data_IF_758046500749
#
_entry.id   IF_758046500749
#
_cell.length_a   1.000
_cell.length_b   1.000
_cell.length_c   1.000
_cell.angle_alpha   90.00
_cell.angle_beta   90.00
_cell.angle_gamma   90.00
#
_symmetry.space_group_name_H-M   'P 1'
#
loop_
_entity.id
_entity.type
_entity.pdbx_description
1 polymer ?
#
# COMPACT_ATOMS: atom_id res chain seq x y z
N UNK A 1 -28.35 -54.12 -27.51
CA UNK A 1 -27.55 -52.98 -27.40
C UNK A 1 -28.06 -51.31 -26.57
N UNK A 2 -29.30 -51.16 -26.86
CA UNK A 2 -30.14 -50.51 -26.19
C UNK A 2 -29.92 -50.21 -24.49
N UNK A 3 -29.64 -51.71 -23.84
CA UNK A 3 -30.29 -51.43 -21.89
C UNK A 3 -29.14 -51.24 -21.59
N UNK A 4 -27.97 -51.64 -21.87
CA UNK A 4 -26.50 -51.29 -21.66
C UNK A 4 -25.82 -49.18 -21.44
N UNK A 5 -26.29 -49.31 -22.57
CA UNK A 5 -26.21 -47.67 -22.77
C UNK A 5 -27.07 -46.79 -21.47
N UNK A 6 -28.06 -47.18 -20.93
CA UNK A 6 -29.03 -46.58 -20.02
C UNK A 6 -28.52 -46.89 -18.53
N UNK A 7 -27.77 -47.63 -18.14
CA UNK A 7 -27.05 -47.96 -16.92
C UNK A 7 -25.83 -46.93 -16.57
N UNK A 8 -25.34 -46.79 -18.13
CA UNK A 8 -23.76 -46.13 -17.81
C UNK A 8 -24.01 -44.03 -17.61
N UNK A 9 -25.78 -43.46 -18.03
CA UNK A 9 -25.55 -42.27 -17.63
C UNK A 9 -26.42 -41.69 -16.42
N UNK A 10 -26.79 -43.00 -15.67
CA UNK A 10 -26.91 -42.13 -14.15
C UNK A 10 -25.64 -42.55 -13.01
N UNK A 11 -24.50 -43.11 -13.35
CA UNK A 11 -23.39 -42.93 -12.61
C UNK A 11 -22.36 -41.84 -12.66
N UNK A 12 -23.00 -40.87 -13.38
CA UNK A 12 -22.21 -39.86 -13.92
C UNK A 12 -22.44 -38.12 -13.10
N UNK A 13 -23.32 -38.67 -12.32
CA UNK A 13 -23.93 -37.31 -11.07
C UNK A 13 -23.79 -37.50 -9.86
N UNK A 14 -22.93 -37.18 -9.47
CA UNK A 14 -22.29 -37.24 -7.78
C UNK A 14 -21.00 -36.92 -7.20
N UNK A 15 -20.22 -35.66 -8.57
CA UNK A 15 -19.45 -34.99 -7.95
C UNK A 15 -19.76 -33.80 -7.53
N UNK A 16 -20.25 -33.68 -6.22
CA UNK A 16 -20.72 -32.28 -5.46
C UNK A 16 -19.18 -31.93 -4.86
N UNK A 17 -17.83 -30.92 -5.36
CA UNK A 17 -17.51 -30.36 -4.92
C UNK A 17 -17.73 -29.84 -3.37
N UNK A 18 -17.69 -30.43 -2.58
CA UNK A 18 -17.60 -29.86 -0.99
C UNK A 18 -16.22 -28.75 -1.41
N UNK A 19 -16.42 -27.58 -1.60
CA UNK A 19 -16.03 -26.58 -1.32
C UNK A 19 -15.43 -26.47 0.06
N UNK A 20 -14.45 -27.17 0.66
CA UNK A 20 -14.28 -26.73 1.95
C UNK A 20 -13.89 -25.46 2.16
N UNK A 21 -14.28 -24.63 3.16
CA UNK A 21 -14.42 -23.67 3.62
C UNK A 21 -12.99 -23.55 3.86
N UNK A 22 -12.04 -22.72 2.97
CA UNK A 22 -10.54 -22.48 3.12
C UNK A 22 -10.41 -21.86 4.55
N UNK A 23 -9.84 -22.09 5.85
CA UNK A 23 -9.80 -21.82 6.71
C UNK A 23 -7.99 -20.52 6.47
N UNK A 24 -9.05 -19.28 6.72
CA UNK A 24 -7.75 -17.99 6.47
C UNK A 24 -7.00 -18.52 7.32
N UNK A 25 -5.52 -18.35 6.91
CA UNK A 25 -4.62 -18.98 8.01
C UNK A 25 -4.15 -17.66 8.41
N UNK A 26 -2.85 -17.13 9.29
CA UNK A 26 -2.21 -16.33 9.63
C UNK A 26 -0.83 -15.86 8.13
N UNK A 27 -0.26 -16.77 7.78
CA UNK A 27 0.15 -16.61 7.09
C UNK A 27 -0.05 -16.96 5.61
N UNK A 28 -1.74 -17.04 5.42
CA UNK A 28 -2.12 -16.21 4.35
C UNK A 28 -2.02 -15.20 3.82
N UNK A 29 -2.79 -14.34 5.01
CA UNK A 29 -2.80 -13.32 5.25
C UNK A 29 -1.27 -12.44 5.18
N UNK A 30 -0.59 -13.08 5.87
CA UNK A 30 1.22 -12.43 5.37
C UNK A 30 1.44 -12.98 4.17
N UNK A 31 1.04 -13.69 3.64
CA UNK A 31 1.14 -14.25 2.13
C UNK A 31 0.77 -13.38 0.72
N UNK A 32 -0.48 -13.21 0.76
CA UNK A 32 -1.35 -11.71 0.12
C UNK A 32 -0.70 -10.86 0.38
N UNK A 33 -0.48 -10.23 1.15
CA UNK A 33 -0.27 -9.01 1.82
C UNK A 33 1.32 -8.86 1.19
N UNK A 34 2.12 -9.89 1.29
CA UNK A 34 3.85 -9.40 1.05
C UNK A 34 3.46 -9.62 -0.43
N UNK A 35 2.91 -10.53 -1.46
CA UNK A 35 2.54 -10.32 -2.79
C UNK A 35 1.24 -8.93 -3.25
N UNK A 36 0.69 -8.61 -2.85
CA UNK A 36 -0.20 -6.87 -3.27
C UNK A 36 -0.11 -5.96 -2.32
N UNK A 37 1.08 -5.96 -2.04
CA UNK A 37 1.87 -5.00 -1.21
C UNK A 37 2.80 -3.60 -1.88
N UNK A 38 2.39 -2.82 -2.40
CA UNK A 38 3.03 -2.12 -3.55
C UNK A 38 4.56 -1.57 -2.82
N UNK A 39 4.77 -1.47 -2.06
CA UNK A 39 6.22 -1.36 -1.38
C UNK A 39 7.44 -2.67 -1.31
N UNK A 40 7.13 -3.83 -1.73
CA UNK A 40 7.94 -4.73 -2.15
C UNK A 40 8.14 -4.56 -3.88
N UNK A 41 7.58 -3.61 -4.57
CA UNK A 41 7.93 -3.70 -5.82
C UNK A 41 8.83 -2.63 -6.12
N UNK A 42 8.84 -2.07 -5.02
CA UNK A 42 9.73 -0.15 -4.73
C UNK A 42 10.83 -0.81 -5.10
N UNK A 43 11.59 -2.17 -4.01
CA UNK A 43 12.76 -2.49 -3.95
C UNK A 43 13.81 -2.76 -5.31
N UNK A 44 12.60 -3.13 -6.31
CA UNK A 44 12.50 -3.37 -7.50
C UNK A 44 13.01 -1.83 -8.67
N UNK A 45 12.38 -0.83 -7.83
CA UNK A 45 12.67 0.23 -8.63
C UNK A 45 13.78 1.12 -8.40
N UNK A 46 13.71 0.86 -6.82
CA UNK A 46 15.01 1.64 -6.32
C UNK A 46 16.21 1.17 -6.92
N UNK A 47 16.35 0.01 -6.85
CA UNK A 47 17.49 -1.11 -7.57
C UNK A 47 17.82 -0.21 -9.45
N UNK A 48 16.55 -0.35 -10.02
CA UNK A 48 16.65 0.28 -11.55
C UNK A 48 17.36 1.96 -11.11
N UNK A 49 16.33 2.81 -10.68
CA UNK A 49 17.18 3.78 -10.51
C UNK A 49 18.23 3.96 -9.81
N UNK A 50 18.84 3.14 -8.94
CA UNK A 50 20.80 3.06 -8.14
C UNK A 50 21.32 2.91 -9.92
N UNK A 51 20.97 2.12 -10.90
CA UNK A 51 21.79 2.01 -11.73
C UNK A 51 21.43 3.11 -12.62
N UNK A 52 20.35 3.61 -12.99
CA UNK A 52 20.35 5.21 -14.04
C UNK A 52 21.34 5.93 -12.92
N UNK A 53 21.06 6.29 -12.24
CA UNK A 53 21.81 7.37 -11.15
C UNK A 53 23.78 7.22 -11.33
N UNK A 54 23.78 5.97 -11.19
CA UNK A 54 25.67 5.67 -11.10
C UNK A 54 25.44 5.76 -12.74
N UNK A 55 25.31 5.59 -13.74
CA UNK A 55 25.22 5.59 -14.56
C UNK A 55 25.36 7.15 -15.64
N UNK A 56 24.37 8.60 -14.88
CA UNK A 56 24.59 9.74 -14.75
C UNK A 56 26.18 9.90 -13.95
N UNK A 57 26.73 9.49 -13.03
CA UNK A 57 27.30 10.49 -12.06
C UNK A 57 28.46 9.71 -13.04
N UNK A 58 28.76 8.22 -13.76
CA UNK A 58 29.53 7.89 -14.13
C UNK A 58 29.80 9.22 -16.10
N UNK A 59 28.97 9.89 -16.38
CA UNK A 59 29.18 10.75 -17.70
C UNK A 59 29.37 11.92 -17.19
N UNK A 60 29.57 12.15 -15.86
CA UNK A 60 30.38 13.70 -15.62
C UNK A 60 31.85 13.17 -15.98
N UNK A 61 32.38 12.28 -16.43
CA UNK A 61 34.04 12.18 -16.99
C UNK A 61 33.83 12.32 -18.78
N UNK A 62 32.64 12.76 -19.18
CA UNK A 62 32.13 12.51 -20.58
C UNK A 62 32.51 14.17 -21.01
N UNK A 63 33.53 14.67 -22.14
CA UNK A 63 33.24 15.93 -22.62
C UNK A 63 31.54 16.27 -22.51
N UNK A 64 31.60 17.63 -22.03
CA UNK A 64 30.11 18.68 -22.25
C UNK A 64 30.46 19.41 -23.23
N UNK A 65 29.15 19.81 -24.15
CA UNK A 65 29.67 20.26 -25.48
C UNK A 65 27.81 21.39 -25.21
N UNK A 66 28.23 22.38 -25.30
CA UNK A 66 27.06 23.15 -24.75
C UNK A 66 27.26 24.09 -26.19
N UNK A 67 26.41 25.16 -26.96
CA UNK A 67 25.52 25.99 -27.78
C UNK A 67 24.73 26.97 -26.94
N UNK A 68 25.41 28.17 -26.86
CA UNK A 68 24.61 29.08 -26.44
C UNK A 68 24.38 30.15 -27.72
N UNK A 69 23.80 30.63 -27.73
CA UNK A 69 22.88 31.79 -29.06
C UNK A 69 22.57 32.92 -28.21
N UNK A 70 22.86 34.28 -28.02
CA UNK A 70 22.33 35.33 -27.45
C UNK A 70 22.00 36.56 -28.49
N UNK A 71 20.98 37.30 -28.24
CA UNK A 71 20.67 38.20 -29.16
C UNK A 71 20.63 39.32 -28.11
N UNK A 72 21.03 40.63 -28.51
CA UNK A 72 20.67 41.59 -27.10
C UNK A 72 20.28 42.95 -28.15
N UNK A 73 19.12 43.66 -28.12
CA UNK A 73 18.86 44.94 -28.28
C UNK A 73 19.12 45.86 -26.93
N UNK A 74 19.79 47.05 -27.69
CA UNK A 74 19.51 48.01 -26.62
C UNK A 74 18.83 49.39 -27.19
N UNK A 75 17.90 49.63 -26.33
CA UNK A 75 17.04 50.73 -27.09
C UNK A 75 17.75 52.42 -26.72
N UNK A 76 18.78 52.18 -25.80
CA UNK A 76 19.73 53.21 -25.59
C UNK A 76 21.34 53.06 -25.45
N UNK A 77 22.01 53.42 -27.06
CA UNK A 77 23.34 53.37 -26.96
C UNK A 77 24.33 54.52 -26.55
N UNK A 78 25.38 54.54 -26.22
CA UNK A 78 26.11 55.14 -24.96
C UNK A 78 26.74 55.90 -26.57
N UNK A 79 26.44 56.99 -26.73
CA UNK A 79 26.67 57.88 -27.54
C UNK A 79 28.60 58.74 -27.45
N UNK A 80 29.61 58.44 -27.63
CA UNK A 80 30.61 59.08 -27.38
C UNK A 80 30.95 60.33 -28.44
N UNK A 81 30.71 61.52 -28.58
CA UNK A 81 31.21 62.58 -28.88
C UNK A 81 32.65 63.26 -28.86
N UNK A 82 33.78 62.60 -29.53
CA UNK A 82 34.75 63.36 -30.03
C UNK A 82 34.87 64.11 -30.99
N UNK A 83 35.83 64.88 -30.99
CA UNK A 83 35.74 66.06 -32.04
C UNK A 83 36.92 65.56 -33.10
N UNK A 84 35.77 65.34 -34.12
CA UNK A 84 36.31 64.69 -35.12
C UNK A 84 35.90 63.41 -35.72
N UNK A 85 35.44 62.68 -34.74
CA UNK A 85 35.04 60.95 -34.82
C UNK A 85 33.34 61.23 -34.59
N UNK A 86 33.25 60.57 -35.48
CA UNK A 86 31.72 59.74 -35.09
C UNK A 86 31.68 58.62 -34.88
N UNK A 87 31.11 57.99 -33.92
CA UNK A 87 30.88 56.53 -33.56
C UNK A 87 30.04 56.30 -33.05
N UNK A 88 29.45 55.48 -34.08
CA UNK A 88 27.89 55.12 -34.16
C UNK A 88 28.23 53.76 -34.03
N UNK A 89 27.36 53.37 -32.44
CA UNK A 89 27.15 51.94 -31.92
C UNK A 89 25.96 50.80 -32.61
N UNK A 90 25.98 49.95 -32.83
CA UNK A 90 25.14 49.15 -33.10
C UNK A 90 23.91 48.96 -31.99
N UNK A 91 22.92 49.35 -32.61
CA UNK A 91 21.67 48.81 -31.02
C UNK A 91 21.49 47.50 -30.91
N UNK A 92 21.56 46.41 -31.75
CA UNK A 92 21.58 44.97 -31.82
C UNK A 92 23.13 44.44 -31.53
N UNK A 93 23.42 43.53 -31.02
CA UNK A 93 24.37 42.30 -30.80
C UNK A 93 24.29 40.83 -30.63
N UNK A 94 24.66 40.28 -30.92
CA UNK A 94 24.51 38.68 -31.72
C UNK A 94 25.82 38.04 -30.96
N UNK A 95 25.93 37.17 -30.29
CA UNK A 95 26.62 36.50 -29.61
C UNK A 95 26.15 34.93 -30.04
N UNK A 96 27.51 34.29 -30.53
CA UNK A 96 26.65 32.67 -30.68
C UNK A 96 28.90 32.27 -29.98
N UNK A 97 28.21 30.78 -28.92
CA UNK A 97 29.47 30.66 -28.35
C UNK A 97 29.24 28.68 -28.62
N UNK A 98 30.18 28.07 -28.77
CA UNK A 98 29.90 26.53 -28.52
C UNK A 98 31.44 26.46 -27.56
N UNK A 99 31.07 25.58 -26.72
CA UNK A 99 31.99 25.39 -25.88
C UNK A 99 32.02 23.89 -25.41
N UNK A 100 32.86 23.23 -25.39
CA UNK A 100 33.39 22.00 -24.76
C UNK A 100 34.31 21.97 -23.68
N UNK A 101 33.84 21.32 -22.87
CA UNK A 101 34.17 21.17 -20.98
C UNK A 101 33.90 19.73 -20.84
N UNK A 102 35.22 19.09 -20.29
CA UNK A 102 35.76 17.75 -19.91
C UNK A 102 36.38 17.88 -18.77
N UNK A 103 35.74 16.96 -17.72
CA UNK A 103 37.01 17.10 -16.63
C UNK A 103 37.86 15.95 -16.46
N UNK A 104 38.89 16.25 -15.94
CA UNK A 104 40.25 15.38 -16.85
C UNK A 104 40.64 14.69 -15.02
N UNK A 105 40.80 16.03 -14.10
CA UNK A 105 41.20 15.17 -12.89
C UNK A 105 39.90 15.85 -11.58
N UNK A 106 39.62 14.96 -10.55
CA UNK A 106 38.06 15.52 -10.13
C UNK A 106 38.84 15.21 -8.58
N UNK A 107 39.82 14.89 -8.16
CA UNK A 107 40.39 14.86 -7.00
C UNK A 107 39.59 13.33 -5.87
N UNK A 108 38.75 12.15 -6.98
CA UNK A 108 38.03 11.50 -6.45
C UNK A 108 36.25 12.02 -6.11
N UNK A 109 35.98 12.64 -6.46
CA UNK A 109 34.59 13.44 -6.48
C UNK A 109 33.19 12.65 -7.08
N UNK A 110 34.11 12.25 -7.87
CA UNK A 110 33.02 11.38 -9.15
C UNK A 110 32.97 10.07 -8.38
N UNK A 111 33.91 9.41 -8.24
CA UNK A 111 33.49 8.02 -7.45
C UNK A 111 33.10 8.23 -5.95
N UNK A 112 33.65 9.12 -5.29
CA UNK A 112 32.53 9.39 -3.84
C UNK A 112 31.20 9.91 -3.99
N UNK A 113 30.94 10.57 -5.52
CA UNK A 113 29.36 10.67 -5.68
C UNK A 113 28.60 9.52 -5.64
N UNK A 114 29.23 8.14 -6.55
CA UNK A 114 28.59 7.24 -6.84
C UNK A 114 28.66 6.05 -5.77
N UNK A 115 29.33 6.54 -4.66
CA UNK A 115 29.15 6.04 -3.29
C UNK A 115 28.23 6.02 -2.45
N UNK A 116 27.92 7.29 -2.72
CA UNK A 116 26.89 8.21 -2.01
C UNK A 116 25.72 7.52 -2.54
N UNK A 117 25.06 7.98 -3.77
CA UNK A 117 24.00 6.92 -4.79
C UNK A 117 23.71 5.49 -4.33
N UNK A 118 25.04 4.45 -4.03
CA UNK A 118 24.74 3.28 -3.69
C UNK A 118 24.34 2.88 -2.00
N UNK A 119 25.54 4.16 -1.59
CA UNK A 119 24.51 4.06 0.19
C UNK A 119 23.31 4.37 0.29
N UNK A 120 22.43 5.44 -0.20
CA UNK A 120 21.51 5.91 -0.57
C UNK A 120 20.11 5.08 -0.69
N UNK A 121 20.80 4.15 -2.05
CA UNK A 121 20.02 3.25 -2.01
C UNK A 121 19.78 2.08 -1.33
N UNK A 122 20.78 1.73 -0.89
CA UNK A 122 21.01 0.27 -0.07
C UNK A 122 20.16 0.78 1.59
N UNK A 123 20.21 2.10 1.94
CA UNK A 123 19.51 3.08 2.78
C UNK A 123 17.63 2.45 2.64
N UNK A 124 17.52 2.90 1.37
CA UNK A 124 16.38 3.35 1.33
C UNK A 124 15.65 1.58 1.02
N UNK A 125 16.42 0.50 1.04
CA UNK A 125 15.93 -0.74 0.61
C UNK A 125 16.00 -1.26 2.13
N UNK A 126 16.80 -0.51 2.97
CA UNK A 126 16.58 -1.12 4.54
C UNK A 126 15.16 -0.45 5.20
N UNK A 127 15.10 0.96 4.84
CA UNK A 127 13.73 1.33 5.10
C UNK A 127 12.63 0.88 4.94
N UNK A 128 12.77 0.08 3.39
CA UNK A 128 11.55 -0.53 3.19
C UNK A 128 11.31 -1.62 3.75
N UNK A 129 12.27 -2.91 3.97
CA UNK A 129 12.20 -3.62 5.02
C UNK A 129 11.98 -3.65 6.43
N UNK A 130 12.11 -2.29 7.05
CA UNK A 130 11.42 -2.13 8.23
C UNK A 130 10.25 -1.77 8.25
N UNK A 131 9.46 -1.18 7.23
CA UNK A 131 7.82 -0.85 6.60
C UNK A 131 7.33 -2.21 6.87
N UNK A 132 7.94 -3.58 5.89
CA UNK A 132 7.27 -4.71 5.49
C UNK A 132 7.48 -4.78 7.16
N UNK A 133 8.05 -5.05 7.74
CA UNK A 133 8.46 -5.71 9.61
C UNK A 133 6.68 -5.07 10.06
N UNK A 134 6.85 -3.48 10.22
CA UNK A 134 5.51 -3.11 10.74
C UNK A 134 4.16 -3.45 9.75
N UNK A 135 4.15 -4.09 8.86
CA UNK A 135 3.51 -4.56 7.87
C UNK A 135 2.78 -6.02 8.26
N UNK A 136 3.48 -6.80 8.72
CA UNK A 136 3.80 -8.04 8.99
C UNK A 136 2.79 -7.98 10.85
N UNK A 137 3.66 -7.28 11.51
CA UNK A 137 2.78 -7.07 12.93
C UNK A 137 1.08 -6.26 13.20
N UNK A 138 1.35 -5.16 11.99
CA UNK A 138 -0.31 -5.13 12.08
C UNK A 138 -1.13 -6.03 11.63
N UNK A 139 -1.05 -6.68 10.68
CA UNK A 139 -1.64 -8.03 9.74
C UNK A 139 -1.85 -9.46 11.11
N UNK A 140 -0.71 -9.22 11.95
CA UNK A 140 -0.95 -9.81 13.37
C UNK A 140 -1.79 -9.97 14.03
N UNK A 141 -1.67 -8.51 14.35
CA UNK A 141 -3.01 -7.55 15.32
C UNK A 141 -4.06 -7.92 14.84
N UNK A 142 -4.80 -7.55 13.21
CA UNK A 142 -5.17 -7.41 12.90
C UNK A 142 -6.08 -8.85 12.99
N UNK A 143 -5.54 -9.79 12.52
CA UNK A 143 -5.68 -11.32 12.65
C UNK A 143 -6.48 -11.70 14.20
N UNK A 144 -5.80 -11.63 14.91
CA UNK A 144 -5.72 -11.39 16.78
C UNK A 144 -6.84 -10.93 17.00
N UNK A 145 -7.33 -9.60 16.47
CA UNK A 145 -8.39 -8.53 16.96
C UNK A 145 -9.78 -9.65 15.85
N UNK A 146 -9.77 -10.04 14.82
CA UNK A 146 -10.68 -10.75 13.71
C UNK A 146 -11.01 -12.08 14.78
N UNK A 147 -10.68 -13.15 15.61
CA UNK A 147 -10.48 -13.68 16.18
C UNK A 147 -10.85 -13.80 17.11
N UNK A 148 -10.48 -12.52 18.23
CA UNK A 148 -11.21 -12.37 19.77
C UNK A 148 -12.64 -11.68 19.50
N UNK A 149 -12.77 -11.18 18.31
CA UNK A 149 -14.02 -10.35 17.77
C UNK A 149 -14.84 -11.73 18.01
N UNK A 150 -14.74 -12.95 16.94
CA UNK A 150 -15.49 -13.79 16.64
C UNK A 150 -16.18 -14.57 17.97
N UNK A 151 -14.73 -15.04 18.76
CA UNK A 151 -14.94 -15.79 20.17
C UNK A 151 -15.93 -14.81 20.77
N UNK A 152 -15.83 -13.75 21.06
CA UNK A 152 -16.64 -12.67 21.84
C UNK A 152 -18.38 -13.00 21.46
N UNK A 153 -18.84 -12.84 19.96
CA UNK A 153 -19.85 -12.98 19.45
C UNK A 153 -20.56 -14.60 19.45
N UNK A 154 -19.32 -15.95 19.95
CA UNK A 154 -19.88 -16.55 20.21
C UNK A 154 -20.33 -17.04 21.58
N UNK A 155 -19.74 -16.68 22.51
CA UNK A 155 -19.97 -15.97 24.01
C UNK A 155 -21.21 -15.64 23.97
N UNK A 156 -21.26 -14.16 23.18
CA UNK A 156 -22.91 -13.63 23.51
C UNK A 156 -23.88 -14.30 23.15
N UNK A 157 -23.65 -15.60 21.94
CA UNK A 157 -24.67 -16.32 21.45
C UNK A 157 -25.29 -17.25 22.94
N UNK A 158 -23.79 -17.79 23.13
CA UNK A 158 -24.38 -19.10 24.59
C UNK A 158 -24.98 -18.00 25.22
N UNK A 159 -24.53 -16.98 25.92
CA UNK A 159 -24.92 -16.43 26.29
C UNK A 159 -26.97 -16.07 26.30
N UNK A 160 -26.98 -15.50 25.11
CA UNK A 160 -28.94 -15.21 24.90
C UNK A 160 -29.59 -16.97 24.80
N UNK A 161 -28.70 -17.96 24.29
CA UNK A 161 -29.51 -19.28 24.45
C UNK A 161 -29.87 -19.50 25.58
N UNK A 162 -28.83 -19.31 27.09
CA UNK A 162 -29.12 -19.78 28.45
C UNK A 162 -30.14 -18.86 28.94
N UNK A 163 -30.25 -17.43 28.57
CA UNK A 163 -31.51 -16.25 28.66
C UNK A 163 -32.70 -17.01 27.76
N UNK A 164 -32.44 -17.45 26.85
CA UNK A 164 -33.79 -17.95 25.57
C UNK A 164 -34.34 -18.99 27.01
N UNK A 165 -33.46 -20.06 27.08
CA UNK A 165 -33.77 -21.31 28.21
C UNK A 165 -34.52 -21.01 29.79
N UNK A 166 -33.87 -20.32 30.11
CA UNK A 166 -34.16 -19.22 31.42
C UNK A 166 -35.69 -18.75 31.01
N UNK A 167 -36.10 -17.98 30.06
CA UNK A 167 -37.36 -17.70 29.74
C UNK A 167 -37.89 -18.78 29.16
N UNK A 168 -38.21 -19.61 29.05
CA UNK A 168 -38.86 -20.85 28.96
C UNK A 168 -39.26 -21.59 30.08
N UNK A 169 -38.64 -21.54 31.08
CA UNK A 169 -38.64 -21.51 32.30
C UNK A 169 -39.71 -21.20 33.49
N UNK A 170 -39.25 -19.79 32.97
CA UNK A 170 -39.92 -18.71 33.71
C UNK A 170 -41.33 -18.60 33.26
N UNK A 171 -41.71 -18.63 31.72
CA UNK A 171 -42.64 -18.55 31.28
C UNK A 171 -43.65 -19.27 31.69
N UNK A 172 -43.61 -20.97 32.06
CA UNK A 172 -44.18 -21.73 32.42
C UNK A 172 -44.59 -21.78 34.04
N UNK A 173 -43.76 -20.80 34.77
CA UNK A 173 -43.67 -20.78 36.11
C UNK A 173 -44.87 -19.85 36.20
N UNK A 174 -44.74 -18.19 35.10
CA UNK A 174 -45.39 -17.46 35.51
C UNK A 174 -47.65 -18.24 34.77
N UNK A 175 -47.67 -18.80 33.80
CA UNK A 175 -48.23 -19.60 33.18
C UNK A 175 -49.37 -20.01 34.20
N UNK A 176 -48.38 -21.44 35.21
CA UNK A 176 -49.09 -21.99 36.48
C UNK A 176 -49.16 -21.13 37.65
N UNK A 177 -48.94 -19.75 37.37
CA UNK A 177 -49.12 -18.59 38.58
C UNK A 177 -48.54 -18.83 39.76
N UNK A 178 -47.18 -18.90 39.65
CA UNK A 178 -46.52 -18.90 40.60
C UNK A 178 -44.96 -17.92 40.75
N UNK A 179 -44.85 -17.13 39.05
CA UNK A 179 -44.19 -16.09 38.78
C UNK A 179 -44.92 -15.07 38.36
N UNK A 180 -44.35 -13.72 38.45
CA UNK A 180 -44.83 -12.59 38.31
C UNK A 180 -44.69 -12.40 36.74
N UNK A 181 -45.49 -12.03 35.99
CA UNK A 181 -45.49 -11.53 34.37
C UNK A 181 -44.45 -10.50 34.41
N UNK A 182 -43.83 -9.77 35.12
CA UNK A 182 -42.24 -9.33 35.05
C UNK A 182 -41.41 -9.53 35.05
N UNK A 183 -40.96 -10.95 35.71
CA UNK A 183 -40.46 -11.42 35.84
C UNK A 183 -40.00 -11.89 34.34
N UNK A 184 -40.85 -12.43 33.43
CA UNK A 184 -40.52 -12.88 31.73
C UNK A 184 -39.92 -11.38 31.21
N UNK A 185 -40.96 -10.00 31.34
CA UNK A 185 -40.46 -8.60 30.56
C UNK A 185 -38.68 -8.70 30.49
N UNK A 186 -38.53 -8.61 32.32
CA UNK A 186 -37.01 -8.19 32.72
C UNK A 186 -36.18 -9.10 31.57
N UNK A 187 -36.24 -10.34 31.57
CA UNK A 187 -35.23 -11.60 30.72
C UNK A 187 -35.76 -11.23 29.41
N UNK A 188 -36.86 -10.73 28.96
CA UNK A 188 -36.48 -10.16 27.50
C UNK A 188 -36.11 -9.00 26.88
N UNK A 189 -36.07 -8.41 28.05
CA UNK A 189 -35.27 -7.04 27.71
C UNK A 189 -33.86 -7.29 27.30
N UNK A 190 -33.31 -8.38 28.64
CA UNK A 190 -31.85 -8.73 28.62
C UNK A 190 -31.56 -9.72 27.01
N UNK A 191 -32.74 -10.45 26.47
CA UNK A 191 -32.23 -10.99 25.43
C UNK A 191 -32.30 -10.30 24.52
N UNK A 192 -33.32 -8.86 23.96
CA UNK A 192 -33.01 -8.07 22.76
C UNK A 192 -31.30 -7.30 22.99
N UNK A 193 -31.32 -6.78 24.56
CA UNK A 193 -29.98 -6.05 24.79
C UNK A 193 -28.51 -6.93 24.05
N UNK A 194 -28.65 -8.43 24.54
CA UNK A 194 -27.95 -9.24 24.11
C UNK A 194 -27.12 -9.16 22.33
N UNK A 195 -28.81 -9.67 21.61
CA UNK A 195 -28.91 -9.61 20.46
C UNK A 195 -28.65 -8.20 19.91
N UNK A 196 -28.91 -7.01 20.20
CA UNK A 196 -28.22 -5.71 19.69
C UNK A 196 -26.32 -5.89 20.14
N UNK A 197 -25.76 -6.24 21.49
CA UNK A 197 -24.65 -6.46 21.34
C UNK A 197 -24.21 -7.38 20.46
N UNK A 198 -24.73 -8.40 19.95
CA UNK A 198 -24.27 -9.37 18.91
C UNK A 198 -24.10 -8.65 17.96
N UNK A 199 -24.93 -7.83 17.50
CA UNK A 199 -25.09 -6.96 15.82
C UNK A 199 -24.13 -6.08 16.33
N UNK A 200 -23.68 -5.46 17.19
CA UNK A 200 -22.66 -4.48 16.96
C UNK A 200 -21.78 -4.97 17.48
N UNK A 201 -21.19 -6.25 17.41
CA UNK A 201 -19.92 -7.12 17.43
C UNK A 201 -19.84 -7.27 16.19
N UNK A 202 -20.70 -7.27 15.06
CA UNK A 202 -20.67 -8.20 13.56
C UNK A 202 -20.00 -6.79 12.74
N UNK A 203 -19.99 -5.57 12.98
CA UNK A 203 -19.66 -4.63 12.45
C UNK A 203 -18.27 -3.60 13.28
#
# INVERSE_FOLDING_TARGET
MHKLIRVICVLAIGTTSVTGQETITIDSCIHWAKENYPMFKQNTVTAQLLEQNEKAVRENWLPKLSFMAQATYNTEVVQFNFPGMDLDFPHDAYMTALSLEQTIVDGGRIKAQGNIERISSEMTIQQNEVELYKLVERINQLYINVLLGRENINVLQLYKEDLENRAKNIQLGVENGMLLPSALDELSAEILKTEQNIDQSVF
#
